data_IF_652183700904
#
_entry.id   IF_652183700904
#
_cell.length_a   1.000
_cell.length_b   1.000
_cell.length_c   1.000
_cell.angle_alpha   90.00
_cell.angle_beta   90.00
_cell.angle_gamma   90.00
#
_symmetry.space_group_name_H-M   'P 1'
#
loop_
_entity.id
_entity.type
_entity.pdbx_description
1 polymer ?
#
# COMPACT_ATOMS: atom_id res chain seq x y z
N UNK A 1 14.55 -10.76 9.68
CA UNK A 1 13.85 -11.27 11.04
C UNK A 1 11.77 -10.74 11.07
N UNK A 2 11.52 -11.09 12.44
CA UNK A 2 10.16 -10.85 13.09
C UNK A 2 10.45 -9.34 13.50
N UNK A 3 9.23 -8.75 13.33
CA UNK A 3 8.93 -7.87 13.95
C UNK A 3 9.34 -7.88 15.56
N UNK A 4 9.30 -8.30 16.49
CA UNK A 4 9.82 -8.65 17.87
C UNK A 4 11.02 -9.09 18.12
N UNK A 5 11.52 -9.68 17.21
CA UNK A 5 13.27 -9.45 16.88
C UNK A 5 13.58 -8.27 16.37
N UNK A 6 13.01 -7.76 16.04
CA UNK A 6 13.48 -5.82 15.63
C UNK A 6 13.47 -5.05 16.54
N UNK A 7 12.78 -5.12 17.58
CA UNK A 7 12.28 -4.25 18.76
C UNK A 7 13.55 -3.96 19.20
N UNK A 8 13.72 -2.65 19.63
CA UNK A 8 14.97 -2.53 20.46
C UNK A 8 16.32 -3.07 20.05
N UNK A 9 16.51 -3.61 19.02
CA UNK A 9 17.87 -4.04 18.54
C UNK A 9 18.30 -2.79 17.27
N UNK A 10 19.58 -2.91 17.84
CA UNK A 10 20.57 -1.30 17.05
C UNK A 10 20.37 -2.03 15.47
N UNK A 11 20.49 -1.00 14.69
CA UNK A 11 19.85 -1.00 13.09
C UNK A 11 21.28 -0.61 12.68
N UNK A 12 21.71 -1.77 11.86
CA UNK A 12 23.26 -1.64 10.49
C UNK A 12 22.56 -1.54 9.43
N UNK A 13 22.77 -0.79 8.21
CA UNK A 13 22.53 -0.59 7.46
C UNK A 13 22.69 -2.28 6.17
N UNK A 14 22.09 -2.72 5.55
CA UNK A 14 22.45 -4.24 4.77
C UNK A 14 23.76 -3.49 3.90
N UNK A 15 25.06 -4.41 4.51
CA UNK A 15 26.26 -4.02 3.31
C UNK A 15 25.66 -4.96 2.23
N UNK A 16 24.54 -5.25 1.49
CA UNK A 16 24.38 -6.18 0.29
C UNK A 16 24.38 -5.21 -1.10
N UNK A 17 25.04 -5.85 -1.68
CA UNK A 17 24.76 -5.37 -3.30
C UNK A 17 23.75 -5.79 -3.80
N UNK A 18 23.21 -4.88 -4.69
CA UNK A 18 22.02 -5.20 -5.98
C UNK A 18 22.35 -6.72 -6.64
N UNK A 19 23.95 -6.59 -6.73
CA UNK A 19 24.31 -8.12 -7.33
C UNK A 19 24.02 -8.94 -6.85
N UNK A 20 24.70 -9.07 -5.44
CA UNK A 20 24.27 -10.44 -4.57
C UNK A 20 23.15 -10.75 -4.55
N UNK A 21 21.76 -9.64 -4.84
CA UNK A 21 20.38 -9.97 -4.77
C UNK A 21 19.56 -10.52 -6.10
N UNK A 22 20.83 -10.48 -7.25
CA UNK A 22 20.16 -10.68 -8.85
C UNK A 22 20.52 -11.94 -8.65
N UNK A 23 22.04 -12.43 -8.30
CA UNK A 23 22.57 -13.55 -8.47
C UNK A 23 21.82 -14.49 -7.94
N UNK A 24 20.91 -14.58 -6.89
CA UNK A 24 20.63 -15.14 -5.81
C UNK A 24 19.20 -15.95 -6.90
N UNK A 25 18.96 -15.56 -7.51
CA UNK A 25 17.24 -15.35 -7.59
C UNK A 25 17.19 -15.87 -9.52
N UNK A 26 17.39 -17.26 -9.42
CA UNK A 26 16.90 -18.24 -10.77
C UNK A 26 16.28 -17.36 -12.26
N UNK A 27 16.86 -17.18 -12.92
CA UNK A 27 16.39 -16.19 -14.26
C UNK A 27 14.93 -16.64 -14.86
N UNK A 28 14.44 -17.82 -14.78
CA UNK A 28 13.11 -18.67 -15.01
C UNK A 28 11.97 -17.77 -14.29
N UNK A 29 12.50 -17.58 -12.78
CA UNK A 29 11.08 -16.83 -12.18
C UNK A 29 11.31 -15.61 -12.19
N UNK A 30 11.76 -14.93 -13.37
CA UNK A 30 11.81 -13.74 -13.86
C UNK A 30 10.88 -13.54 -15.40
N UNK A 31 10.82 -14.92 -15.93
CA UNK A 31 9.45 -14.81 -17.10
C UNK A 31 8.67 -14.68 -16.90
N UNK A 32 7.91 -14.07 -18.10
CA UNK A 32 6.19 -13.74 -17.84
C UNK A 32 5.97 -15.66 -18.50
N UNK A 33 4.56 -15.74 -18.16
CA UNK A 33 3.88 -16.42 -18.47
C UNK A 33 2.49 -16.14 -18.97
N UNK A 34 2.32 -15.60 -20.53
CA UNK A 34 0.77 -15.18 -20.70
C UNK A 34 -0.12 -16.19 -20.06
N UNK A 35 0.08 -17.61 -20.50
CA UNK A 35 -1.16 -18.60 -20.28
C UNK A 35 -1.51 -18.59 -18.69
N UNK A 36 -0.35 -18.62 -18.09
CA UNK A 36 -0.83 -18.74 -16.53
C UNK A 36 -1.52 -17.17 -16.31
N UNK A 37 -1.29 -15.77 -16.80
CA UNK A 37 -1.41 -14.77 -16.33
C UNK A 37 -2.83 -14.99 -16.50
N UNK A 38 -3.14 -15.14 -17.70
CA UNK A 38 -4.67 -16.11 -18.72
C UNK A 38 -5.33 -16.14 -17.78
N UNK A 39 -4.69 -17.36 -16.92
CA UNK A 39 -5.39 -17.76 -16.06
C UNK A 39 -6.18 -17.09 -14.55
N UNK A 40 -5.32 -16.49 -14.23
CA UNK A 40 -5.51 -15.63 -13.25
C UNK A 40 -6.52 -14.81 -13.39
N UNK A 41 -6.65 -13.66 -14.97
CA UNK A 41 -7.48 -13.11 -14.98
C UNK A 41 -8.47 -13.76 -15.15
N UNK A 42 -8.82 -14.86 -16.23
CA UNK A 42 -10.13 -15.53 -16.34
C UNK A 42 -11.01 -16.04 -14.73
N UNK A 43 -10.02 -16.14 -13.86
CA UNK A 43 -10.05 -17.01 -12.49
C UNK A 43 -10.87 -15.72 -11.80
N UNK A 44 -10.26 -14.35 -11.80
CA UNK A 44 -10.71 -13.26 -10.74
C UNK A 44 -12.15 -12.61 -11.24
N UNK A 45 -12.05 -12.69 -12.70
CA UNK A 45 -13.47 -12.43 -13.48
C UNK A 45 -14.72 -13.13 -13.06
N UNK A 46 -14.42 -14.74 -12.90
CA UNK A 46 -14.91 -15.31 -13.01
C UNK A 46 -15.43 -15.87 -11.55
N UNK A 47 -14.79 -15.59 -10.91
CA UNK A 47 -15.44 -15.38 -8.86
C UNK A 47 -15.95 -13.98 -8.71
N UNK A 48 -15.90 -12.70 -9.62
CA UNK A 48 -16.32 -11.59 -9.89
C UNK A 48 -17.86 -11.72 -9.88
N UNK A 49 -18.10 -12.32 -10.61
CA UNK A 49 -18.98 -12.84 -11.41
C UNK A 49 -20.42 -14.10 -10.87
N UNK A 50 -19.50 -14.90 -10.18
CA UNK A 50 -20.01 -16.15 -9.18
C UNK A 50 -20.31 -15.11 -8.09
N UNK A 51 -19.68 -14.38 -7.13
CA UNK A 51 -20.15 -13.60 -6.00
C UNK A 51 -21.35 -12.42 -6.37
N UNK A 52 -21.08 -11.81 -7.72
CA UNK A 52 -22.20 -11.13 -7.94
C UNK A 52 -23.42 -11.84 -8.19
N UNK A 53 -23.02 -13.27 -8.96
CA UNK A 53 -24.75 -13.81 -8.86
C UNK A 53 -25.13 -14.62 -8.00
N UNK A 54 -24.14 -14.77 -6.46
CA UNK A 54 -24.67 -15.33 -5.23
C UNK A 54 -25.45 -14.22 -4.67
N UNK A 55 -24.78 -12.82 -4.66
CA UNK A 55 -25.86 -11.26 -4.30
C UNK A 55 -27.18 -11.67 -4.71
N UNK A 56 -27.25 -11.83 -6.04
CA UNK A 56 -28.45 -11.95 -7.30
C UNK A 56 -29.43 -13.08 -6.30
N UNK A 57 -28.91 -14.06 -5.63
CA UNK A 57 -29.58 -15.41 -5.42
C UNK A 57 -30.35 -15.00 -4.38
N UNK A 58 -29.69 -14.46 -2.96
CA UNK A 58 -29.80 -14.01 -1.63
C UNK A 58 -31.09 -13.60 -1.58
N UNK A 59 -31.98 -13.37 -1.80
CA UNK A 59 -33.87 -13.04 -1.59
C UNK A 59 -34.58 -14.45 -2.47
N UNK A 60 -33.98 -15.30 -3.36
CA UNK A 60 -34.34 -16.48 -3.98
C UNK A 60 -34.28 -17.24 -2.54
N UNK A 61 -32.62 -17.54 -2.02
CA UNK A 61 -32.56 -18.60 -0.86
C UNK A 61 -33.37 -18.57 0.01
N UNK A 62 -33.76 -17.27 0.71
CA UNK A 62 -34.47 -16.55 1.87
C UNK A 62 -36.27 -17.23 1.25
N UNK A 63 -36.43 -17.13 0.18
CA UNK A 63 -38.23 -17.13 -0.24
C UNK A 63 -38.15 -18.50 0.04
N UNK A 64 -37.66 -19.69 0.08
CA UNK A 64 -37.75 -21.02 0.06
C UNK A 64 -38.14 -21.75 -1.11
N UNK A 65 -37.60 -20.71 -2.30
CA UNK A 65 -38.18 -21.47 -4.06
C UNK A 65 -36.86 -22.45 -4.00
N UNK A 66 -35.73 -22.63 -3.44
CA UNK A 66 -34.93 -23.90 -3.38
C UNK A 66 -35.25 -25.07 -2.27
N UNK A 67 -36.88 -25.35 -2.09
CA UNK A 67 -37.23 -26.82 -1.28
C UNK A 67 -36.91 -26.80 0.03
N UNK A 68 -36.67 -25.76 0.68
CA UNK A 68 -36.52 -25.41 2.63
C UNK A 68 -35.09 -25.67 2.76
N UNK A 69 -34.22 -25.72 2.37
CA UNK A 69 -32.63 -25.94 2.84
C UNK A 69 -32.61 -24.88 3.95
N UNK A 70 -32.87 -23.68 4.16
CA UNK A 70 -32.76 -23.30 5.45
C UNK A 70 -34.09 -22.95 5.98
N UNK A 71 -34.17 -24.17 7.50
CA UNK A 71 -35.87 -23.87 7.90
C UNK A 71 -35.76 -23.18 8.85
N UNK A 72 -36.15 -21.35 8.09
CA UNK A 72 -36.20 -20.70 8.55
C UNK A 72 -37.77 -20.11 8.95
N UNK A 73 -38.40 -20.41 10.25
CA UNK A 73 -40.07 -20.57 10.78
C UNK A 73 -40.05 -19.10 10.91
N UNK A 74 -39.33 -18.51 11.84
CA UNK A 74 -39.76 -17.27 12.43
C UNK A 74 -38.65 -16.00 11.63
N UNK A 75 -39.85 -14.95 11.86
CA UNK A 75 -39.53 -13.63 10.93
C UNK A 75 -38.03 -13.14 11.52
N UNK A 76 -37.51 -13.41 12.70
CA UNK A 76 -35.79 -13.09 13.34
C UNK A 76 -35.12 -13.23 12.24
N UNK A 77 -35.43 -15.30 12.24
CA UNK A 77 -33.97 -15.91 11.34
C UNK A 77 -34.28 -15.43 9.91
N UNK A 78 -35.43 -14.83 9.14
CA UNK A 78 -35.17 -14.68 8.39
C UNK A 78 -34.40 -13.38 7.71
N UNK A 79 -34.69 -12.54 9.28
CA UNK A 79 -33.64 -11.39 9.04
C UNK A 79 -31.94 -11.31 9.18
N UNK A 80 -32.02 -12.53 10.02
CA UNK A 80 -30.33 -12.43 10.50
C UNK A 80 -30.00 -13.35 9.02
N UNK A 81 -30.70 -14.59 8.68
CA UNK A 81 -30.30 -15.02 7.65
C UNK A 81 -29.84 -14.36 6.66
N UNK A 82 -31.08 -13.38 6.09
CA UNK A 82 -30.48 -12.30 4.96
C UNK A 82 -29.26 -11.42 5.62
N UNK A 83 -29.49 -10.70 6.57
CA UNK A 83 -27.88 -9.96 6.86
C UNK A 83 -26.85 -10.83 6.83
N UNK A 84 -26.45 -11.60 7.73
CA UNK A 84 -25.64 -12.95 7.03
C UNK A 84 -25.22 -13.12 5.95
N UNK A 85 -25.73 -13.62 5.05
CA UNK A 85 -26.11 -13.64 3.43
C UNK A 85 -25.20 -12.61 2.49
N UNK A 86 -26.27 -11.34 3.12
CA UNK A 86 -25.40 -9.87 2.88
C UNK A 86 -24.15 -9.41 2.81
N UNK A 87 -23.36 -9.55 4.38
CA UNK A 87 -22.38 -9.63 4.60
C UNK A 87 -20.99 -10.55 4.17
N UNK A 88 -22.03 -12.05 3.68
CA UNK A 88 -21.12 -12.78 2.52
C UNK A 88 -20.54 -12.42 1.75
N UNK A 89 -21.91 -11.83 1.18
CA UNK A 89 -21.88 -11.50 -0.30
C UNK A 89 -20.60 -10.37 -0.60
N UNK A 90 -20.96 -9.08 0.21
CA UNK A 90 -20.03 -7.92 0.47
C UNK A 90 -18.56 -8.21 0.70
N UNK A 91 -18.42 -9.59 1.71
CA UNK A 91 -17.10 -9.77 2.03
C UNK A 91 -16.53 -10.32 0.52
N UNK A 92 -16.99 -11.15 -0.10
CA UNK A 92 -16.21 -12.13 -0.81
C UNK A 92 -15.99 -11.22 -2.44
N UNK A 93 -17.37 -10.47 -2.62
CA UNK A 93 -17.41 -9.26 -3.72
C UNK A 93 -16.38 -8.08 -3.80
N UNK A 94 -16.22 -7.87 -2.53
CA UNK A 94 -14.63 -7.06 -2.18
C UNK A 94 -13.49 -7.49 -2.14
N UNK A 95 -13.14 -8.87 -1.62
CA UNK A 95 -12.21 -9.43 -2.40
C UNK A 95 -11.38 -9.75 -3.26
N UNK A 96 -13.13 -9.73 -4.42
CA UNK A 96 -12.95 -9.77 -5.74
C UNK A 96 -12.12 -8.55 -6.57
N UNK A 97 -12.44 -7.04 -5.65
CA UNK A 97 -12.41 -6.18 -6.63
C UNK A 97 -11.36 -5.89 -5.61
N UNK A 98 -10.71 -6.40 -4.53
CA UNK A 98 -9.43 -6.08 -4.50
C UNK A 98 -8.54 -6.98 -4.81
N UNK A 99 -8.64 -8.18 -5.56
CA UNK A 99 -7.81 -8.84 -6.60
C UNK A 99 -7.70 -8.55 -8.00
N UNK A 100 -9.07 -7.41 -8.32
CA UNK A 100 -8.87 -6.51 -9.34
C UNK A 100 -7.64 -5.47 -9.58
N UNK A 101 -7.92 -5.18 -8.25
CA UNK A 101 -6.64 -4.12 -7.78
C UNK A 101 -5.13 -4.54 -7.76
N UNK A 102 -4.96 -5.57 -7.49
CA UNK A 102 -4.08 -6.29 -7.43
C UNK A 102 -3.30 -7.20 -9.08
N UNK A 103 -4.24 -7.24 -9.63
CA UNK A 103 -3.92 -7.69 -11.23
C UNK A 103 -3.69 -6.44 -11.95
N UNK A 104 -4.32 -5.71 -11.51
CA UNK A 104 -4.33 -3.71 -12.43
C UNK A 104 -2.68 -3.39 -11.97
N UNK A 105 -2.41 -3.33 -10.69
CA UNK A 105 -1.16 -3.22 -10.23
C UNK A 105 -0.16 -3.58 -10.76
N UNK A 106 0.05 -5.58 -11.39
CA UNK A 106 0.70 -5.99 -12.04
C UNK A 106 0.95 -5.73 -13.16
N UNK A 107 -0.27 -5.50 -14.10
CA UNK A 107 -0.12 -5.01 -15.20
C UNK A 107 0.70 -3.34 -15.77
N UNK A 108 0.34 -3.02 -14.37
CA UNK A 108 1.12 -1.47 -14.47
C UNK A 108 2.53 -1.86 -14.16
N UNK A 109 3.24 -2.37 -13.76
CA UNK A 109 4.08 -3.19 -13.29
C UNK A 109 5.06 -4.04 -14.83
N UNK A 110 4.01 -4.33 -15.54
CA UNK A 110 4.16 -4.64 -17.29
C UNK A 110 4.74 -6.24 -17.13
N UNK A 111 4.30 -6.70 -15.61
CA UNK A 111 4.79 -8.08 -15.18
C UNK A 111 3.78 -9.51 -16.38
N UNK A 112 2.92 -8.94 -16.75
CA UNK A 112 2.00 -10.35 -16.64
C UNK A 112 1.79 -11.00 -18.53
N UNK A 113 2.20 -9.74 -18.95
CA UNK A 113 2.41 -9.98 -20.67
C UNK A 113 3.53 -9.54 -21.16
N UNK A 114 4.04 -9.53 -23.06
CA UNK A 114 5.15 -9.07 -23.07
C UNK A 114 4.80 -8.14 -23.80
N UNK A 115 3.83 -7.89 -24.71
CA UNK A 115 2.95 -7.22 -25.04
C UNK A 115 2.36 -5.38 -24.27
N UNK A 116 3.66 -4.84 -24.02
CA UNK A 116 3.17 -3.57 -23.26
C UNK A 116 1.50 -2.38 -23.36
N UNK A 117 1.20 -2.78 -24.50
CA UNK A 117 -0.28 -2.61 -24.65
C UNK A 117 -1.58 -3.43 -24.08
N UNK A 118 -1.49 -5.14 -24.22
CA UNK A 118 -1.77 -5.91 -23.71
C UNK A 118 -2.06 -5.33 -22.28
N UNK A 119 -1.07 -4.95 -21.61
CA UNK A 119 -1.04 -4.62 -20.01
C UNK A 119 -1.69 -3.61 -19.81
N UNK A 120 -1.10 -2.57 -20.46
CA UNK A 120 -2.28 -1.36 -20.28
C UNK A 120 -3.49 -0.97 -20.73
N UNK A 121 -3.86 -1.74 -21.27
CA UNK A 121 -5.40 -2.08 -21.78
C UNK A 121 -6.02 -2.73 -20.49
N UNK A 122 -5.60 -4.13 -20.18
CA UNK A 122 -6.56 -4.96 -19.42
C UNK A 122 -6.47 -3.93 -17.69
N UNK A 123 -4.78 -3.79 -17.48
CA UNK A 123 -4.71 -2.96 -16.29
C UNK A 123 -5.85 -1.58 -16.11
N UNK A 124 -6.15 -0.92 -17.42
CA UNK A 124 -7.24 0.14 -17.48
C UNK A 124 -8.23 -0.46 -17.24
N UNK A 125 -8.82 -1.53 -17.98
CA UNK A 125 -10.25 -1.87 -17.66
C UNK A 125 -10.57 -2.24 -16.17
N UNK A 126 -9.51 -3.26 -15.37
CA UNK A 126 -9.27 -3.66 -14.12
C UNK A 126 -9.45 -2.37 -13.28
N UNK A 127 -8.41 -1.54 -13.22
CA UNK A 127 -8.25 -0.16 -12.86
C UNK A 127 -10.48 0.65 -12.48
N UNK A 128 -10.31 0.53 -13.88
CA UNK A 128 -11.63 1.50 -14.28
C UNK A 128 -13.12 0.75 -13.59
N UNK A 129 -13.24 -0.46 -13.42
CA UNK A 129 -14.16 -1.42 -13.12
C UNK A 129 -14.32 -0.91 -11.61
N UNK A 130 -13.20 -0.25 -10.52
CA UNK A 130 -13.31 -0.26 -9.05
C UNK A 130 -13.12 1.24 -9.07
N UNK A 131 -13.08 2.11 -9.95
CA UNK A 131 -12.96 3.58 -9.56
C UNK A 131 -11.42 3.65 -9.52
N UNK A 132 -10.46 3.26 -9.86
CA UNK A 132 -9.08 3.42 -9.70
C UNK A 132 -8.37 4.16 -11.10
N UNK A 133 -7.78 4.97 -10.96
CA UNK A 133 -7.25 5.86 -12.12
C UNK A 133 -6.31 5.23 -12.51
N UNK A 134 -5.68 4.40 -13.77
CA UNK A 134 -5.01 3.52 -13.46
C UNK A 134 -3.43 4.01 -14.27
N UNK A 135 -3.35 4.87 -15.29
CA UNK A 135 -2.48 5.28 -15.40
C UNK A 135 -1.74 6.52 -14.55
N UNK A 136 -2.61 7.24 -13.98
CA UNK A 136 -2.23 8.25 -12.50
C UNK A 136 -1.67 7.73 -11.78
N UNK A 137 -2.22 6.77 -11.69
CA UNK A 137 -1.61 5.63 -10.18
C UNK A 137 -0.52 5.16 -10.71
N UNK A 138 -0.41 4.53 -11.74
CA UNK A 138 0.96 3.29 -12.56
C UNK A 138 2.33 4.80 -12.01
N UNK A 139 1.96 6.11 -12.85
CA UNK A 139 2.80 6.82 -12.73
C UNK A 139 3.65 7.01 -11.63
N UNK A 140 2.68 7.10 -10.60
CA UNK A 140 3.22 7.47 -9.03
C UNK A 140 3.44 6.69 -8.18
N UNK A 141 2.58 5.48 -8.84
CA UNK A 141 3.14 3.95 -8.08
C UNK A 141 4.83 3.45 -8.73
N UNK A 142 4.99 3.98 -9.70
CA UNK A 142 6.39 3.26 -10.51
C UNK A 142 7.58 4.07 -10.31
N UNK A 143 7.05 5.86 -9.43
CA UNK A 143 8.39 6.43 -9.26
C UNK A 143 8.13 6.20 -7.50
N UNK A 144 7.60 5.62 -6.89
CA UNK A 144 7.91 5.24 -5.66
C UNK A 144 8.66 3.99 -5.25
N UNK A 145 8.13 2.80 -6.37
CA UNK A 145 9.19 1.76 -6.67
C UNK A 145 10.84 2.28 -6.82
N UNK A 146 10.45 3.35 -7.21
CA UNK A 146 12.42 3.71 -7.73
C UNK A 146 13.08 4.72 -6.51
N UNK A 147 12.51 4.95 -5.97
CA UNK A 147 12.84 5.77 -4.69
C UNK A 147 12.41 5.53 -3.33
N UNK A 148 11.50 4.26 -2.89
CA UNK A 148 11.00 3.91 -1.48
C UNK A 148 12.00 3.93 -0.62
N UNK A 149 11.32 4.80 0.70
CA UNK A 149 11.69 4.86 1.86
C UNK A 149 13.57 6.02 2.21
N UNK A 150 12.78 7.03 0.46
CA UNK A 150 13.86 8.46 0.57
C UNK A 150 12.61 9.69 1.09
N UNK A 151 13.14 9.90 1.70
CA UNK A 151 12.37 11.27 2.48
C UNK A 151 12.38 12.24 1.52
N UNK A 152 13.26 12.48 1.03
CA UNK A 152 13.31 13.61 -0.37
C UNK A 152 12.39 13.13 -1.75
N UNK A 153 12.88 12.10 -1.87
CA UNK A 153 12.39 11.42 -3.57
C UNK A 153 10.32 10.38 -3.38
N UNK A 154 10.70 10.04 -2.28
CA UNK A 154 9.46 8.67 -2.57
C UNK A 154 8.17 9.74 -2.76
N UNK A 155 7.81 9.35 -3.72
CA UNK A 155 5.67 9.63 -3.90
C UNK A 155 4.71 9.67 -3.02
N UNK A 156 4.90 7.68 -2.25
CA UNK A 156 3.68 7.48 -1.64
C UNK A 156 4.18 7.96 -0.39
N UNK A 157 4.85 7.58 0.55
CA UNK A 157 5.24 7.15 1.72
C UNK A 157 6.52 8.34 2.64
N UNK A 158 5.98 9.34 2.49
CA UNK A 158 7.12 9.90 3.37
C UNK A 158 6.43 10.20 4.58
N UNK A 159 7.07 9.81 5.58
CA UNK A 159 7.03 10.63 7.23
C UNK A 159 7.02 11.50 7.00
N UNK A 160 6.11 12.42 8.46
CA UNK A 160 5.88 13.59 8.81
C UNK A 160 7.09 13.80 9.95
N UNK A 161 7.73 14.89 9.77
CA UNK A 161 8.28 15.55 10.29
C UNK A 161 8.30 16.41 11.92
N UNK A 162 8.76 16.58 12.84
CA UNK A 162 8.79 16.82 13.74
C UNK A 162 8.54 18.52 13.72
N UNK A 163 8.45 19.24 12.29
CA UNK A 163 8.26 20.79 12.59
C UNK A 163 6.58 20.90 11.58
N UNK A 164 6.04 19.09 11.25
CA UNK A 164 5.16 19.18 10.99
C UNK A 164 3.99 19.45 12.02
N UNK A 165 4.38 18.96 13.34
CA UNK A 165 3.83 18.85 14.48
C UNK A 165 3.68 20.60 15.45
N UNK A 166 4.73 21.24 14.60
CA UNK A 166 5.64 22.49 15.58
C UNK A 166 5.63 22.25 16.83
N UNK A 167 6.56 20.82 17.13
CA UNK A 167 7.10 20.45 18.31
C UNK A 167 8.13 20.94 18.96
N UNK A 168 9.17 21.41 20.02
CA UNK A 168 10.30 21.77 20.27
C UNK A 168 11.34 21.22 19.51
N UNK A 169 12.70 21.70 19.37
CA UNK A 169 13.81 21.22 19.00
C UNK A 169 14.04 20.02 19.85
N UNK A 170 14.14 18.79 19.70
CA UNK A 170 14.79 17.76 20.37
C UNK A 170 15.12 18.07 21.64
N UNK A 171 16.05 18.60 21.58
CA UNK A 171 16.98 18.96 22.80
C UNK A 171 16.32 19.68 23.63
N UNK A 172 15.00 20.62 23.46
CA UNK A 172 14.22 20.97 24.52
C UNK A 172 12.70 20.29 25.31
N UNK A 173 12.88 19.77 23.57
CA UNK A 173 11.45 18.72 23.68
C UNK A 173 11.37 18.19 24.91
N UNK A 174 10.21 18.13 26.24
CA UNK A 174 9.74 17.72 27.29
C UNK A 174 8.85 16.34 26.81
N UNK A 175 8.07 15.33 27.69
CA UNK A 175 7.40 14.41 27.49
C UNK A 175 5.85 15.15 27.45
N UNK A 176 5.71 16.56 28.12
CA UNK A 176 4.88 16.69 28.39
C UNK A 176 4.31 17.70 27.01
N UNK A 177 5.59 18.31 26.14
CA UNK A 177 5.18 18.54 24.63
C UNK A 177 4.77 17.49 24.08
N UNK A 178 5.55 16.35 23.53
CA UNK A 178 4.89 15.42 22.67
C UNK A 178 3.64 15.09 23.46
N UNK A 179 2.97 14.73 24.56
CA UNK A 179 1.70 14.26 24.52
C UNK A 179 0.61 15.36 24.66
N UNK A 180 1.11 17.15 24.71
CA UNK A 180 0.05 18.22 24.73
C UNK A 180 -0.41 17.83 22.86
N UNK A 181 1.05 17.34 22.00
CA UNK A 181 0.30 17.84 20.47
C UNK A 181 -0.07 16.04 19.68
N UNK A 182 0.64 14.78 20.40
CA UNK A 182 0.49 13.73 19.89
C UNK A 182 -0.27 12.62 20.38
N UNK A 183 -0.91 13.01 22.02
CA UNK A 183 -1.93 11.97 22.68
C UNK A 183 -2.96 12.45 22.27
N UNK A 184 -3.67 11.06 21.90
CA UNK A 184 -5.25 11.23 21.44
C UNK A 184 -5.75 10.03 22.47
N UNK A 185 -6.99 10.37 22.67
CA UNK A 185 -8.14 9.33 23.20
C UNK A 185 -7.80 8.17 22.06
N UNK A 186 -8.35 6.98 22.65
CA UNK A 186 -8.65 5.66 21.89
C UNK A 186 -9.47 5.97 20.90
N UNK A 187 -11.26 6.62 21.16
CA UNK A 187 -11.82 6.49 20.42
C UNK A 187 -11.55 7.80 19.10
N UNK A 188 -11.08 8.69 19.64
CA UNK A 188 -10.23 10.28 18.64
C UNK A 188 -9.53 8.54 17.23
N UNK A 189 -8.02 8.01 17.97
CA UNK A 189 -7.31 7.15 16.94
C UNK A 189 -8.55 6.24 15.97
N UNK A 190 -9.29 5.81 16.81
CA UNK A 190 -10.29 4.92 16.07
C UNK A 190 -11.00 5.63 15.23
N UNK A 191 -11.33 6.77 15.15
CA UNK A 191 -12.30 7.72 14.48
C UNK A 191 -11.57 8.01 13.08
N UNK A 192 -10.03 8.44 13.42
CA UNK A 192 -9.20 8.61 12.52
C UNK A 192 -8.94 7.48 11.36
N UNK A 193 -8.90 6.50 12.49
CA UNK A 193 -8.63 4.86 11.36
C UNK A 193 -9.96 4.57 10.42
N UNK A 194 -11.11 4.81 11.08
CA UNK A 194 -12.34 4.36 10.32
C UNK A 194 -12.17 5.86 8.97
N UNK A 195 -11.81 7.08 9.30
CA UNK A 195 -11.51 7.82 7.93
C UNK A 195 -10.86 7.59 7.12
N UNK A 196 -9.50 7.19 7.73
CA UNK A 196 -8.33 6.59 6.52
C UNK A 196 -9.04 5.12 5.77
N UNK A 197 -9.20 4.28 6.12
CA UNK A 197 -10.03 3.43 5.62
C UNK A 197 -11.09 3.19 4.74
N UNK A 198 -12.14 4.41 4.77
CA UNK A 198 -13.55 4.54 4.22
C UNK A 198 -13.05 5.89 3.20
N UNK A 199 -12.21 6.89 3.52
CA UNK A 199 -11.88 8.03 2.83
C UNK A 199 -10.27 8.17 1.91
N UNK A 200 -9.76 7.54 2.70
CA UNK A 200 -8.10 7.53 2.73
C UNK A 200 -7.91 7.33 1.21
N UNK A 201 -8.14 6.62 0.32
CA UNK A 201 -7.69 6.32 -1.12
C UNK A 201 -8.09 7.84 -2.12
N UNK A 202 -9.14 8.35 -1.78
CA UNK A 202 -9.90 9.40 -2.50
C UNK A 202 -9.51 10.82 -2.01
N UNK A 203 -9.00 10.99 -0.81
CA UNK A 203 -7.70 11.63 -0.46
C UNK A 203 -6.31 11.94 -0.76
N UNK A 204 -6.07 10.94 -0.88
CA UNK A 204 -4.67 10.97 -1.53
C UNK A 204 -4.97 10.67 -2.85
N UNK A 205 -5.69 10.11 -3.76
CA UNK A 205 -5.92 11.16 -5.06
C UNK A 205 -6.05 12.25 -5.26
N UNK A 206 -6.89 13.14 -4.91
CA UNK A 206 -7.09 14.40 -4.46
C UNK A 206 -6.38 15.77 -3.97
N UNK A 207 -5.55 15.11 -2.92
CA UNK A 207 -5.02 15.72 -2.14
C UNK A 207 -3.28 15.24 -1.70
N UNK A 208 -3.06 14.49 -2.76
CA UNK A 208 -1.77 13.54 -2.42
C UNK A 208 -1.52 13.23 -1.08
N UNK A 209 -2.46 13.10 0.02
CA UNK A 209 -2.13 12.83 1.46
C UNK A 209 -1.09 11.81 1.73
N UNK A 210 0.05 12.10 2.79
CA UNK A 210 0.72 11.65 2.79
C UNK A 210 2.05 10.91 1.46
N UNK A 211 1.74 11.52 0.53
CA UNK A 211 2.85 11.68 -0.47
C UNK A 211 3.87 13.17 -0.56
N UNK A 212 4.95 12.81 -1.68
CA UNK A 212 5.67 13.65 -0.90
C UNK A 212 5.41 14.68 -1.38
N UNK A 213 6.24 15.62 0.19
CA UNK A 213 5.96 17.17 0.29
C UNK A 213 6.18 18.04 -0.53
N UNK A 214 7.49 17.63 -1.28
CA UNK A 214 7.89 18.64 -2.25
C UNK A 214 7.35 19.04 -3.47
N UNK A 215 5.68 19.09 -3.26
CA UNK A 215 5.07 19.10 -3.96
C UNK A 215 3.84 20.23 -3.70
N UNK A 216 3.06 21.15 -4.62
CA UNK A 216 2.66 22.57 -3.99
C UNK A 216 1.19 21.83 -3.47
N UNK A 217 0.54 22.98 -2.89
CA UNK A 217 -0.68 22.17 -2.08
C UNK A 217 -1.32 22.53 -3.40
N UNK A 218 -2.45 21.51 -3.52
CA UNK A 218 -3.68 21.52 -4.42
C UNK A 218 -3.12 20.12 -5.44
N UNK A 219 -1.91 19.79 -5.51
CA UNK A 219 -1.47 18.14 -6.24
C UNK A 219 -2.03 17.21 -6.09
N UNK A 220 -2.90 16.54 -7.36
CA UNK A 220 -3.96 15.61 -7.34
C UNK A 220 -3.24 14.66 -8.26
N UNK A 221 -4.19 13.31 -8.34
CA UNK A 221 -3.99 12.82 -9.72
C UNK A 221 -5.03 12.22 -10.84
N UNK A 222 -5.90 13.49 -11.15
CA UNK A 222 -6.75 13.30 -11.85
C UNK A 222 -6.55 14.87 -13.05
N UNK A 223 -5.31 15.76 -12.64
CA UNK A 223 -5.31 17.21 -13.38
C UNK A 223 -4.18 16.12 -14.19
N UNK A 224 -3.98 16.29 -15.52
CA UNK A 224 -2.75 16.16 -16.56
C UNK A 224 -1.67 16.95 -16.42
N UNK A 225 -1.67 17.74 -15.79
CA UNK A 225 -1.06 19.68 -15.53
C UNK A 225 -0.04 19.09 -13.65
N UNK A 226 -0.59 17.79 -13.02
CA UNK A 226 -0.04 17.80 -12.02
C UNK A 226 1.29 18.12 -11.57
N UNK A 227 2.07 18.72 -10.84
CA UNK A 227 3.68 18.37 -10.64
C UNK A 227 4.12 16.97 -10.40
N UNK A 228 2.84 15.43 -9.78
CA UNK A 228 3.50 14.74 -9.87
C UNK A 228 3.39 13.78 -11.30
N UNK A 229 3.55 14.28 -12.23
CA UNK A 229 3.32 13.99 -13.90
C UNK A 229 4.01 14.62 -15.17
N UNK A 230 4.89 13.67 -15.57
CA UNK A 230 5.92 14.28 -16.69
C UNK A 230 4.95 14.94 -17.91
N UNK A 231 5.27 15.70 -18.91
CA UNK A 231 4.50 15.75 -19.99
C UNK A 231 4.10 14.44 -20.43
N UNK A 232 4.66 13.78 -20.78
CA UNK A 232 4.51 12.51 -21.51
C UNK A 232 3.59 11.51 -20.99
N UNK A 233 3.35 11.52 -19.68
CA UNK A 233 2.06 10.70 -19.23
C UNK A 233 0.80 11.34 -18.90
N UNK A 234 0.65 12.82 -19.71
CA UNK A 234 -0.61 13.72 -19.86
C UNK A 234 -1.97 12.90 -20.21
N UNK A 235 -1.31 12.11 -21.55
CA UNK A 235 -2.69 11.40 -22.01
C UNK A 235 -2.73 10.51 -21.04
N UNK A 236 -2.35 9.47 -20.64
CA UNK A 236 -2.73 8.52 -19.76
C UNK A 236 -3.46 9.36 -18.95
N UNK A 237 -3.21 10.36 -18.29
CA UNK A 237 -4.12 10.86 -16.91
C UNK A 237 -5.35 11.10 -17.43
N UNK A 238 -5.42 11.71 -18.90
CA UNK A 238 -6.63 11.57 -19.50
C UNK A 238 -7.88 10.52 -19.64
N UNK A 239 -6.56 9.40 -20.26
CA UNK A 239 -7.72 8.11 -20.17
C UNK A 239 -8.33 7.89 -19.06
N UNK A 240 -7.37 8.05 -17.78
CA UNK A 240 -7.53 7.20 -16.20
C UNK A 240 -9.12 7.78 -16.27
N UNK A 241 -8.87 9.33 -16.83
CA UNK A 241 -10.37 9.92 -16.42
C UNK A 241 -11.38 9.59 -16.46
N UNK A 242 -11.45 9.80 -18.23
CA UNK A 242 -12.55 9.15 -19.07
C UNK A 242 -12.99 7.64 -18.48
N UNK A 243 -11.73 6.68 -17.94
CA UNK A 243 -12.52 5.84 -17.61
C UNK A 243 -12.98 5.68 -16.40
N UNK A 244 -12.63 6.92 -15.38
CA UNK A 244 -13.29 6.92 -14.20
C UNK A 244 -14.96 7.51 -14.64
N UNK A 245 -14.86 9.08 -15.52
CA UNK A 245 -16.35 9.03 -15.68
C UNK A 245 -17.01 7.75 -16.48
N UNK A 246 -16.59 6.86 -17.06
CA UNK A 246 -16.95 6.00 -17.78
C UNK A 246 -17.56 5.27 -16.99
N UNK A 247 -17.31 4.58 -15.68
CA UNK A 247 -17.45 3.62 -14.87
C UNK A 247 -18.33 4.54 -13.41
N UNK A 248 -18.19 5.68 -13.74
CA UNK A 248 -19.57 6.30 -13.24
C UNK A 248 -20.57 6.67 -13.88
N UNK A 249 -20.62 6.81 -14.96
CA UNK A 249 -21.78 6.51 -15.77
C UNK A 249 -22.22 5.47 -15.80
N UNK A 250 -21.99 4.38 -16.15
CA UNK A 250 -22.40 2.92 -16.05
C UNK A 250 -23.16 2.55 -14.58
N UNK A 251 -22.56 3.42 -13.72
CA UNK A 251 -23.10 3.49 -12.15
C UNK A 251 -24.78 4.18 -12.27
N UNK A 252 -24.18 5.14 -12.34
CA UNK A 252 -25.42 6.41 -12.65
C UNK A 252 -26.49 5.70 -13.68
N UNK A 253 -26.55 4.98 -14.55
CA UNK A 253 -27.74 4.92 -16.02
C UNK A 253 -27.97 3.09 -14.59
N UNK A 254 -27.58 2.67 -14.32
CA UNK A 254 -27.51 1.33 -13.33
C UNK A 254 -28.09 2.09 -12.18
N UNK A 255 -27.99 2.81 -11.96
CA UNK A 255 -28.97 3.38 -10.58
C UNK A 255 -30.51 4.16 -11.37
N UNK A 256 -30.46 4.17 -12.29
CA UNK A 256 -31.86 4.81 -12.66
C UNK A 256 -32.54 3.49 -13.18
N UNK A 257 -32.30 2.42 -13.70
CA UNK A 257 -32.41 1.33 -14.03
C UNK A 257 -33.04 0.12 -12.92
N UNK A 258 -32.39 0.19 -11.63
CA UNK A 258 -31.96 -0.83 -10.78
C UNK A 258 -32.75 0.25 -9.57
N UNK A 259 -32.33 1.21 -9.46
CA UNK A 259 -32.30 1.89 -8.42
C UNK A 259 -30.75 2.38 -7.59
N UNK A 260 -31.02 3.48 -7.04
CA UNK A 260 -29.60 3.36 -6.19
C UNK A 260 -29.51 2.67 -5.15
N UNK A 261 -30.47 1.91 -4.56
CA UNK A 261 -30.17 0.91 -2.94
C UNK A 261 -29.80 -0.10 -4.07
N UNK A 262 -30.02 -0.88 -4.94
CA UNK A 262 -29.21 -1.81 -5.73
C UNK A 262 -27.71 -1.30 -6.07
N UNK A 263 -27.51 -0.34 -6.31
CA UNK A 263 -25.99 0.29 -6.75
C UNK A 263 -25.27 0.15 -5.80
N UNK A 264 -25.68 0.93 -4.73
CA UNK A 264 -25.96 1.15 -2.69
C UNK A 264 -25.10 -0.75 -3.11
N UNK A 265 -25.67 -1.43 -2.74
CA UNK A 265 -26.02 -3.04 -2.02
C UNK A 265 -24.64 -3.87 -3.09
N UNK A 266 -25.28 -3.81 -4.14
CA UNK A 266 -24.54 -4.86 -5.06
C UNK A 266 -22.90 -3.84 -5.66
N UNK A 267 -22.43 -2.99 -5.29
CA UNK A 267 -21.56 -2.12 -5.89
C UNK A 267 -21.04 -1.35 -4.74
N UNK A 268 -21.59 -0.33 -4.18
CA UNK A 268 -20.35 0.76 -3.26
C UNK A 268 -20.27 0.25 -2.12
N UNK A 269 -21.04 -0.53 -1.85
CA UNK A 269 -20.70 -1.42 -0.21
C UNK A 269 -19.68 -2.03 -0.20
N UNK A 270 -19.45 -3.44 -1.39
CA UNK A 270 -18.49 -3.92 -1.92
C UNK A 270 -17.20 -3.24 -1.93
N UNK A 271 -17.32 -1.84 -2.32
CA UNK A 271 -16.34 -1.36 -2.85
C UNK A 271 -15.96 -0.90 -1.71
N UNK A 272 -16.54 -0.77 -0.25
CA UNK A 272 -16.26 0.64 0.23
C UNK A 272 -16.02 -0.31 1.59
N UNK A 273 -17.05 -1.47 1.76
CA UNK A 273 -17.55 -1.96 2.96
C UNK A 273 -17.04 -2.02 4.36
N UNK A 274 -18.07 -1.06 4.67
CA UNK A 274 -17.64 -1.00 6.17
C UNK A 274 -18.57 -1.82 7.55
N UNK A 275 -17.77 -2.89 7.88
CA UNK A 275 -18.25 -3.00 8.62
C UNK A 275 -18.75 -2.56 10.27
N UNK A 276 -20.56 -2.70 10.02
CA UNK A 276 -21.40 -1.74 10.97
C UNK A 276 -21.09 -2.77 12.69
N UNK A 277 -20.86 -4.27 12.20
CA UNK A 277 -20.90 -5.29 13.18
C UNK A 277 -19.38 -5.32 13.37
N UNK A 278 -18.48 -5.59 14.42
CA UNK A 278 -17.19 -5.85 15.06
C UNK A 278 -16.40 -6.51 14.32
N UNK A 279 -17.22 -7.52 13.38
CA UNK A 279 -15.92 -8.81 13.41
C UNK A 279 -15.68 -8.50 11.22
N UNK A 280 -16.61 -8.32 10.85
CA UNK A 280 -16.76 -8.16 9.11
C UNK A 280 -15.70 -6.77 8.56
N UNK A 281 -14.20 -6.73 9.03
CA UNK A 281 -13.46 -5.63 8.62
C UNK A 281 -12.84 -5.87 7.25
N UNK A 282 -13.11 -4.77 6.51
CA UNK A 282 -12.57 -4.13 5.74
C UNK A 282 -12.72 -5.00 4.14
N UNK A 283 -12.87 -4.44 2.93
CA UNK A 283 -13.13 -5.00 1.84
C UNK A 283 -12.68 -4.10 0.75
N UNK A 284 -12.25 -4.44 -0.06
CA UNK A 284 -11.21 -3.41 -1.44
C UNK A 284 -10.48 -2.28 -0.91
N UNK A 285 -11.12 -0.81 -0.79
CA UNK A 285 -10.28 -0.27 -0.61
C UNK A 285 -9.76 0.36 0.40
N UNK A 286 -10.30 0.25 1.44
CA UNK A 286 -10.00 -0.14 3.27
C UNK A 286 -8.78 -1.17 3.14
N UNK A 287 -9.03 -2.60 2.89
CA UNK A 287 -8.17 -3.61 2.40
C UNK A 287 -6.83 -2.66 1.26
N UNK A 288 -6.95 -2.39 0.07
CA UNK A 288 -5.51 -1.87 -0.18
C UNK A 288 -4.83 -0.73 0.49
N UNK A 289 -5.72 0.45 0.94
CA UNK A 289 -5.10 1.29 1.51
C UNK A 289 -4.17 0.56 2.97
N UNK A 290 -4.73 -0.46 3.86
CA UNK A 290 -3.93 -0.99 4.41
C UNK A 290 -2.54 -1.67 4.38
N UNK A 291 -2.77 -2.48 3.07
CA UNK A 291 -2.09 -3.50 2.78
C UNK A 291 -0.86 -2.52 2.42
N UNK A 292 -0.92 -1.36 1.39
CA UNK A 292 0.67 -0.07 1.47
C UNK A 292 0.34 0.39 2.13
N UNK A 293 0.17 0.92 3.11
CA UNK A 293 0.15 1.82 4.36
C UNK A 293 1.10 0.52 4.74
N UNK A 294 0.66 -0.13 5.34
CA UNK A 294 1.51 -1.04 6.45
C UNK A 294 2.64 -1.80 6.02
N UNK A 295 3.03 -1.77 4.39
CA UNK A 295 4.69 -2.20 4.07
C UNK A 295 5.42 -1.44 4.33
N UNK A 296 4.88 0.03 4.43
CA UNK A 296 5.78 0.81 4.41
C UNK A 296 6.13 2.17 5.36
N UNK A 297 4.61 1.93 6.39
CA UNK A 297 5.08 2.33 7.87
C UNK A 297 5.06 1.14 8.85
N UNK A 298 6.02 1.26 9.06
CA UNK A 298 6.20 0.31 10.52
C UNK A 298 7.81 0.98 11.11
N UNK A 299 7.63 0.99 12.81
CA UNK A 299 8.37 1.71 13.46
C UNK A 299 9.69 1.06 13.22
N UNK A 300 10.11 -0.33 12.80
CA UNK A 300 11.39 -0.71 12.87
C UNK A 300 12.37 -0.93 11.97
N UNK A 301 11.46 -0.27 10.59
CA UNK A 301 12.40 0.13 9.40
C UNK A 301 12.57 1.67 9.06
N UNK A 302 13.38 1.91 8.44
CA UNK A 302 14.18 2.89 8.43
C UNK A 302 13.89 3.72 7.48
N UNK A 303 14.20 5.05 7.57
CA UNK A 303 14.12 6.02 6.41
C UNK A 303 15.18 6.35 6.67
N UNK A 304 15.61 7.15 5.21
CA UNK A 304 16.76 7.47 4.52
C UNK A 304 16.86 8.89 3.63
N UNK A 305 18.02 9.50 4.16
CA UNK A 305 18.13 10.84 3.29
C UNK A 305 18.88 10.61 1.64
N UNK A 306 19.26 11.31 1.13
CA UNK A 306 19.85 11.10 -0.08
C UNK A 306 21.61 10.90 0.29
N UNK A 307 21.94 11.02 1.59
CA UNK A 307 23.24 10.77 1.34
C UNK A 307 23.65 9.16 1.91
N UNK A 308 22.35 9.28 2.69
CA UNK A 308 22.44 7.26 3.07
C UNK A 308 20.91 6.55 1.94
N UNK A 309 20.85 6.82 1.33
CA UNK A 309 19.47 6.57 0.45
C UNK A 309 20.33 5.73 -0.74
N UNK A 310 20.37 4.40 -0.88
CA UNK A 310 20.41 3.51 -2.38
C UNK A 310 19.27 2.66 -2.08
N UNK A 311 18.88 2.01 -3.88
CA UNK A 311 17.91 1.21 -4.03
C UNK A 311 17.43 0.40 -3.52
N UNK A 312 18.71 -0.49 -3.16
CA UNK A 312 18.87 -2.01 -2.03
C UNK A 312 18.70 -1.52 -0.57
N UNK A 313 19.04 -0.40 -0.13
CA UNK A 313 18.47 0.17 1.49
C UNK A 313 16.96 0.19 1.13
N UNK A 314 16.52 0.98 0.01
CA UNK A 314 15.13 1.80 0.28
C UNK A 314 13.95 0.32 -0.11
N UNK A 315 14.64 -0.69 -1.20
CA UNK A 315 13.60 -1.96 -1.52
C UNK A 315 13.90 -2.75 -0.35
N UNK A 316 14.83 -2.87 0.62
CA UNK A 316 14.92 -3.52 2.46
C UNK A 316 14.07 -3.11 3.20
N UNK A 317 14.31 -1.42 3.40
CA UNK A 317 13.18 -0.81 3.96
C UNK A 317 11.49 -1.17 3.71
N UNK A 318 11.15 -1.99 3.13
CA UNK A 318 9.57 -2.40 3.12
C UNK A 318 9.37 -3.71 4.18
N UNK A 319 8.47 -3.88 4.08
CA UNK A 319 7.97 -5.52 4.88
C UNK A 319 7.08 -6.28 4.56
N UNK A 320 7.34 -7.63 4.55
CA UNK A 320 6.61 -8.69 4.18
C UNK A 320 5.24 -9.22 5.73
N UNK A 321 4.15 -9.28 5.34
CA UNK A 321 3.26 -9.56 6.08
C UNK A 321 1.65 -10.61 5.48
N UNK A 322 1.71 -11.62 6.25
CA UNK A 322 0.27 -12.47 6.02
C UNK A 322 -0.84 -12.13 5.96
N UNK A 323 -0.98 -10.88 5.75
CA UNK A 323 -2.46 -10.51 5.12
C UNK A 323 -3.74 -11.13 4.79
N UNK A 324 -4.49 -11.43 5.53
CA UNK A 324 -6.00 -12.70 5.36
C UNK A 324 -5.53 -14.06 5.18
N UNK A 325 -4.11 -14.87 5.54
CA UNK A 325 -3.25 -15.45 5.35
C UNK A 325 -3.20 -15.93 4.08
N UNK A 326 -4.53 -17.56 3.09
CA UNK A 326 -4.27 -17.87 2.58
C UNK A 326 -5.42 -17.16 1.28
N UNK A 327 -6.17 -16.42 1.75
CA UNK A 327 -7.17 -15.57 0.97
C UNK A 327 -6.31 -14.52 0.93
N UNK A 328 -5.39 -14.16 1.51
CA UNK A 328 -4.14 -12.80 1.19
C UNK A 328 -3.29 -13.23 -0.12
N UNK A 329 -3.06 -14.46 -0.09
CA UNK A 329 -2.27 -15.29 -1.25
C UNK A 329 -3.34 -15.16 -2.97
N UNK A 330 -4.51 -16.06 -2.50
CA UNK A 330 -5.45 -16.16 -3.02
C UNK A 330 -6.15 -14.95 -4.55
N UNK A 331 -6.65 -13.97 -3.07
CA UNK A 331 -7.51 -12.35 -3.84
C UNK A 331 -6.28 -11.68 -4.02
N UNK A 332 -5.32 -11.14 -3.21
CA UNK A 332 -4.15 -10.08 -3.57
C UNK A 332 -2.92 -11.10 -3.79
N UNK A 333 -2.64 -11.92 -4.65
CA UNK A 333 -1.98 -11.97 -5.53
C UNK A 333 -0.44 -11.84 -4.80
N UNK A 334 -0.70 -12.24 -3.41
CA UNK A 334 0.90 -12.81 -2.66
C UNK A 334 1.81 -10.73 -2.69
N UNK A 335 0.95 -9.90 -3.16
CA UNK A 335 1.36 -9.06 -2.93
C UNK A 335 1.76 -8.37 -1.38
N UNK A 336 1.36 -8.64 -0.22
CA UNK A 336 1.27 -8.31 0.82
C UNK A 336 2.26 -9.61 1.37
N UNK A 337 2.21 -10.95 0.70
CA UNK A 337 3.15 -11.75 1.58
C UNK A 337 4.49 -11.54 1.30
N UNK A 338 5.06 -11.12 -0.33
CA UNK A 338 6.45 -11.00 -0.38
C UNK A 338 6.52 -9.46 -1.53
N UNK A 339 6.13 -8.65 -0.32
CA UNK A 339 6.60 -7.26 -0.59
C UNK A 339 7.93 -6.91 -0.64
N UNK A 340 9.00 -7.42 -0.16
CA UNK A 340 9.71 -7.05 -0.21
C UNK A 340 10.73 -7.54 -1.44
N UNK A 341 10.61 -8.86 -1.65
CA UNK A 341 11.04 -9.37 -3.08
C UNK A 341 10.14 -8.76 -4.60
N UNK A 342 9.10 -8.18 -4.14
CA UNK A 342 8.16 -6.91 -5.37
C UNK A 342 9.04 -6.10 -5.48
N UNK A 343 9.30 -5.48 -4.25
CA UNK A 343 10.42 -4.25 -4.16
C UNK A 343 11.41 -4.30 -5.51
N UNK A 344 12.22 -5.49 -5.05
CA UNK A 344 13.66 -5.65 -5.45
C UNK A 344 13.26 -6.56 -6.85
N UNK A 345 12.11 -7.33 -7.40
CA UNK A 345 11.48 -7.78 -8.40
C UNK A 345 10.38 -7.24 -9.18
N UNK A 346 10.03 -5.98 -9.42
CA UNK A 346 8.76 -5.52 -9.54
C UNK A 346 8.24 -5.40 -10.86
N UNK A 347 9.13 -6.27 -12.01
CA UNK A 347 9.45 -6.92 -12.98
C UNK A 347 8.83 -8.00 -13.52
N UNK A 348 8.76 -9.10 -12.25
CA UNK A 348 8.69 -10.43 -12.18
C UNK A 348 7.44 -10.84 -12.22
N UNK A 349 6.76 -11.38 -12.50
CA UNK A 349 5.34 -11.96 -12.31
C UNK A 349 4.63 -11.97 -10.31
N UNK A 350 3.65 -12.01 -10.36
CA UNK A 350 3.68 -12.30 -8.55
C UNK A 350 3.25 -13.46 -8.54
N UNK A 351 3.10 -14.62 -9.19
CA UNK A 351 2.93 -16.06 -9.10
C UNK A 351 4.08 -16.31 -8.94
N UNK A 352 5.58 -15.37 -8.97
CA UNK A 352 6.56 -16.42 -9.04
C UNK A 352 7.61 -15.49 -7.64
N UNK A 353 7.14 -14.74 -7.07
CA UNK A 353 7.30 -13.82 -5.64
C UNK A 353 7.43 -14.96 -4.77
N UNK A 354 6.58 -15.82 -4.27
CA UNK A 354 6.66 -16.89 -3.21
C UNK A 354 8.16 -17.66 -3.28
N UNK A 355 8.55 -17.90 -4.53
CA UNK A 355 9.87 -18.47 -4.46
C UNK A 355 11.12 -17.31 -5.17
N UNK A 356 11.24 -16.45 -5.08
CA UNK A 356 11.96 -15.61 -5.05
C UNK A 356 12.05 -14.57 -3.90
N UNK A 357 11.23 -14.86 -3.04
CA UNK A 357 11.08 -14.49 -1.68
C UNK A 357 12.09 -15.44 -0.60
N UNK A 358 11.73 -17.03 -1.21
CA UNK A 358 12.72 -17.98 -0.56
C UNK A 358 14.08 -17.41 -0.99
N UNK A 359 14.22 -17.17 -2.14
CA UNK A 359 15.99 -16.69 -2.67
C UNK A 359 16.44 -15.75 -1.76
N UNK A 360 16.11 -14.43 -1.69
CA UNK A 360 16.34 -12.93 -1.24
C UNK A 360 16.17 -13.25 0.55
N UNK A 361 15.80 -13.99 0.98
CA UNK A 361 15.69 -13.95 2.15
C UNK A 361 16.89 -14.61 2.69
N UNK A 362 17.85 -15.99 2.02
CA UNK A 362 19.40 -16.17 2.04
C UNK A 362 19.59 -15.39 1.90
N UNK A 363 19.58 -14.37 0.89
CA UNK A 363 20.78 -13.49 0.75
C UNK A 363 20.56 -11.48 2.06
N UNK A 364 19.45 -11.26 2.27
CA UNK A 364 19.38 -10.45 3.22
C UNK A 364 19.08 -10.64 4.63
N UNK A 365 19.20 -12.14 5.18
CA UNK A 365 19.02 -12.61 6.11
C UNK A 365 18.55 -11.90 7.13
N UNK A 366 18.74 -11.40 8.17
CA UNK A 366 18.68 -10.41 9.53
C UNK A 366 17.98 -8.96 8.83
N UNK A 367 18.47 -8.52 8.08
CA UNK A 367 17.65 -7.38 6.91
C UNK A 367 16.29 -7.84 6.11
N UNK A 368 16.34 -8.94 6.30
CA UNK A 368 14.48 -9.39 5.58
C UNK A 368 13.35 -8.99 6.83
N UNK A 369 12.83 -7.98 6.22
CA UNK A 369 11.50 -7.89 7.24
C UNK A 369 10.51 -8.67 7.12
N UNK A 370 9.82 -9.10 8.08
CA UNK A 370 8.72 -9.73 7.74
C UNK A 370 7.83 -9.20 9.30
N UNK A 371 6.61 -9.54 9.36
CA UNK A 371 5.62 -9.50 10.68
C UNK A 371 4.94 -10.12 10.76
N UNK A 372 4.62 -10.89 11.53
CA UNK A 372 3.69 -12.12 11.59
C UNK A 372 2.37 -11.49 12.40
N UNK A 373 2.61 -10.74 12.82
CA UNK A 373 1.61 -9.61 14.18
C UNK A 373 -0.22 -9.87 12.89
N UNK A 374 -0.85 -9.81 13.85
CA UNK A 374 -2.44 -9.59 13.38
C UNK A 374 -2.07 -8.23 12.98
N UNK A 375 -2.95 -7.98 11.05
CA UNK A 375 -2.68 -7.25 10.23
C UNK A 375 -2.97 -5.67 10.97
N UNK A 376 -4.76 -6.29 11.61
CA UNK A 376 -5.36 -5.20 12.16
C UNK A 376 -4.80 -4.30 13.62
N UNK A 377 -4.01 -5.48 14.43
CA UNK A 377 -3.17 -4.63 15.60
C UNK A 377 -2.21 -4.34 15.06
N UNK A 378 -1.55 -4.60 13.87
CA UNK A 378 -0.05 -3.81 13.03
C UNK A 378 -0.83 -2.36 12.53
N UNK A 379 -2.03 -2.27 12.01
CA UNK A 379 -2.21 -1.28 11.48
C UNK A 379 -2.51 -0.10 12.66
N UNK A 380 -3.16 -0.81 14.18
CA UNK A 380 -3.29 0.35 15.16
C UNK A 380 -1.69 0.55 15.54
N UNK A 381 -1.26 -0.35 15.75
CA UNK A 381 0.40 -0.19 16.36
C UNK A 381 1.07 0.61 15.40
N UNK A 382 1.13 0.49 13.85
CA UNK A 382 2.01 1.43 13.14
C UNK A 382 1.31 2.71 13.27
N UNK A 383 -0.30 2.84 13.42
CA UNK A 383 -1.25 4.61 13.42
C UNK A 383 -0.64 4.89 14.75
N UNK A 384 -0.56 4.45 15.74
CA UNK A 384 -0.01 5.17 17.06
C UNK A 384 1.37 5.34 17.24
N UNK A 385 2.24 4.50 16.55
CA UNK A 385 3.80 4.91 16.93
C UNK A 385 4.71 4.84 15.63
N UNK A 386 4.33 5.31 14.77
CA UNK A 386 4.52 5.94 13.26
C UNK A 386 3.99 7.62 13.51
N UNK A 387 4.53 8.35 14.35
CA UNK A 387 4.08 9.84 14.17
C UNK A 387 4.86 10.63 13.95
N UNK A 388 5.54 10.67 13.88
CA UNK A 388 6.94 11.82 13.27
C UNK A 388 8.46 11.31 12.78
N UNK A 389 9.33 11.46 12.35
CA UNK A 389 10.45 11.32 11.90
C UNK A 389 11.33 12.76 12.45
N UNK A 390 12.49 12.60 12.85
CA UNK A 390 13.33 13.66 13.34
C UNK A 390 13.69 14.13 11.33
N UNK A 391 14.18 15.19 12.01
CA UNK A 391 14.84 16.38 10.39
C UNK A 391 16.17 16.16 10.39
N UNK A 392 16.62 16.06 11.45
CA UNK A 392 18.29 15.63 11.30
C UNK A 392 18.64 13.60 11.18
N UNK A 393 19.76 13.93 10.94
CA UNK A 393 20.16 12.03 11.17
C UNK A 393 19.93 11.81 9.52
N UNK A 394 20.69 10.84 8.83
CA UNK A 394 20.91 10.38 7.50
C UNK A 394 19.80 8.71 7.71
N UNK A 395 19.88 8.24 8.71
CA UNK A 395 18.86 7.10 8.46
C UNK A 395 18.38 7.70 10.04
N UNK A 396 16.72 7.61 9.95
CA UNK A 396 15.76 7.66 10.71
C UNK A 396 14.98 6.76 10.75
N UNK A 397 14.05 6.82 12.18
CA UNK A 397 13.22 6.05 12.42
C UNK A 397 11.91 6.67 12.99
N UNK A 398 10.83 6.43 12.62
CA UNK A 398 9.21 6.91 13.32
C UNK A 398 9.60 6.54 14.66
N UNK A 399 8.95 8.23 15.40
CA UNK A 399 8.82 8.13 16.38
C UNK A 399 7.35 8.56 17.01
N UNK A 400 7.13 7.53 18.49
CA UNK A 400 5.64 7.80 19.13
C UNK A 400 5.49 8.89 19.70
N UNK A 401 4.14 9.04 20.36
CA UNK A 401 3.67 10.20 21.25
C UNK A 401 4.74 10.28 22.54
N UNK A 402 5.71 9.74 22.39
CA UNK A 402 6.87 9.85 23.77
C UNK A 402 8.24 10.57 23.24
N UNK A 403 8.42 10.56 21.59
CA UNK A 403 9.04 10.95 21.35
C UNK A 403 10.09 9.44 21.12
N UNK A 404 9.46 8.76 21.38
CA UNK A 404 10.44 7.49 21.44
C UNK A 404 10.61 6.65 19.82
N UNK A 405 11.44 6.27 19.30
CA UNK A 405 11.97 5.02 18.84
C UNK A 405 12.15 4.07 18.85
N UNK A 406 11.31 2.73 18.24
CA UNK A 406 11.08 1.57 18.23
C UNK A 406 12.54 0.99 18.45
N UNK A 407 13.12 1.46 17.38
CA UNK A 407 14.69 1.01 17.11
C UNK A 407 15.60 2.32 16.55
N UNK A 408 16.56 2.47 16.65
CA UNK A 408 18.02 3.01 16.29
C UNK A 408 19.12 2.72 15.53
N UNK A 409 19.97 3.43 15.02
CA UNK A 409 20.87 3.03 14.27
C UNK A 409 21.96 3.26 15.23
N UNK A 410 23.00 1.72 15.22
CA UNK A 410 24.03 1.47 16.04
C UNK A 410 24.88 2.41 16.12
N UNK A 411 25.56 2.61 16.87
CA UNK A 411 26.47 3.96 17.19
C UNK A 411 28.01 3.68 16.72
N UNK A 412 28.26 2.57 16.37
CA UNK A 412 29.48 2.35 15.55
C UNK A 412 29.42 3.13 14.17
N UNK A 413 27.90 2.85 13.75
CA UNK A 413 27.53 3.09 12.29
C UNK A 413 27.55 4.20 12.11
N UNK A 414 26.46 5.17 13.41
CA UNK A 414 26.46 6.46 13.29
C UNK A 414 28.14 7.59 13.32
N UNK A 415 29.33 6.66 13.67
CA UNK A 415 30.42 7.37 13.61
C UNK A 415 31.00 7.49 12.23
N UNK A 416 30.63 6.00 11.58
CA UNK A 416 31.23 5.67 10.03
C UNK A 416 30.25 7.04 8.81
N UNK A 417 29.46 7.07 9.45
CA UNK A 417 28.30 8.20 8.30
C UNK A 417 28.82 8.99 9.15
N UNK A 418 28.84 9.82 9.91
CA UNK A 418 29.25 10.99 10.41
C UNK A 418 30.53 11.48 9.73
N UNK A 419 31.42 10.41 10.00
CA UNK A 419 32.91 10.86 9.43
C UNK A 419 33.30 10.22 7.60
N UNK A 420 31.86 9.56 7.11
CA UNK A 420 32.06 9.93 5.37
C UNK A 420 31.28 11.33 5.40
N UNK A 421 30.52 11.63 5.74
CA UNK A 421 30.06 13.00 5.45
C UNK A 421 30.84 14.54 5.61
N UNK A 422 31.62 14.28 6.68
CA UNK A 422 32.36 15.33 6.93
C UNK A 422 33.64 15.34 6.03
N UNK A 423 33.90 14.12 5.08
CA UNK A 423 34.38 13.89 4.36
C UNK A 423 34.31 14.22 2.63
N UNK A 424 32.99 13.93 2.59
CA UNK A 424 32.11 14.41 1.35
C UNK A 424 31.71 16.23 1.03
N UNK A 425 31.20 16.63 2.61
CA UNK A 425 31.11 18.36 2.56
C UNK A 425 32.50 18.62 2.41
N UNK A 426 33.78 18.26 2.97
CA UNK A 426 34.97 19.22 2.89
C UNK A 426 35.47 19.06 1.69
N UNK A 427 35.03 17.86 0.52
CA UNK A 427 35.25 17.66 -0.56
C UNK A 427 34.44 18.99 -1.19
N UNK A 428 33.27 19.00 -1.10
CA UNK A 428 32.48 19.79 -1.90
C UNK A 428 33.18 21.83 -1.63
N UNK A 429 32.78 22.21 -0.34
CA UNK A 429 34.17 23.39 0.02
C UNK A 429 35.25 23.82 -0.51
N UNK A 430 36.31 22.66 -0.97
CA UNK A 430 37.57 22.67 -1.81
C UNK A 430 36.71 22.92 -3.08
N UNK A 431 35.94 21.90 -3.66
CA UNK A 431 35.63 22.44 -5.05
C UNK A 431 34.93 23.69 -5.35
N UNK A 432 34.42 24.16 -4.17
CA UNK A 432 33.82 25.58 -4.23
C UNK A 432 34.84 26.84 -4.04
N UNK A 433 35.78 26.71 -3.38
CA UNK A 433 37.13 27.28 -2.76
C UNK A 433 37.87 27.84 -4.63
N UNK A 434 38.18 26.73 -5.32
CA UNK A 434 38.59 26.26 -6.42
C UNK A 434 38.21 27.00 -7.70
N UNK A 435 36.77 27.09 -7.89
CA UNK A 435 35.89 28.00 -8.57
C UNK A 435 36.14 29.07 -8.40
N UNK A 436 36.30 29.66 -7.17
CA UNK A 436 35.96 31.28 -7.70
C UNK A 436 37.36 32.43 -7.24
N UNK A 437 38.40 31.53 -7.75
CA UNK A 437 39.51 31.72 -7.72
C UNK A 437 39.75 32.20 -9.54
N UNK A 438 39.22 32.22 -10.35
CA UNK A 438 39.18 32.91 -11.83
C UNK A 438 38.39 33.72 -11.84
#
# INVERSE_FOLDING_TARGET
MDFDFRLGKPFVPPPITLKQIHDAVPKHLLRKDPWRSTYFCIRDVSFCGLFFYFGLSIERILRSEFGGYLPLTAAWQVKLGRALLWMAYWWWQGLSFASFFCLAHEFGHQTLYHNKYVNDILGYFFHAAILAPFFAWKASHNAHHRTVASIERDENYVPYERSYYQLPPKERATTADYLEVLDETPILTMGRLLIMQCVGWWLYMTTNAMGSRRYPKGTNHFSPYSSLFRPEERLGIVLSDIGLIGMGSILYYASKLYGGKAVLMYYFIPYVVRGVFFWARYVTIGLVLMLTYLHHSDPTIPHYRKEQWSWVRGAAATVDRPLLGWMGRFFLHNVSHDHVAHHFFSYAPFYNQPEITKCIRGVLKDHYNYDSTNSFYALYRSFTQCMFIEEEGAIVFYKNKHGQAAREVAEDQLKIIDERWKAEDGRLQCCHESVSGF
#
